data_IF_563951695591
#
_entry.id   IF_563951695591
#
_cell.length_a   1.000
_cell.length_b   1.000
_cell.length_c   1.000
_cell.angle_alpha   90.00
_cell.angle_beta   90.00
_cell.angle_gamma   90.00
#
_symmetry.space_group_name_H-M   'P 1'
#
loop_
_entity.id
_entity.type
_entity.pdbx_description
1 polymer ?
#
# COMPACT_ATOMS: atom_id res chain seq x y z
N UNK A 1 -31.94 -31.85 -20.03
CA UNK A 1 -30.75 -31.32 -19.99
C UNK A 1 -30.15 -30.00 -19.38
N UNK A 2 -30.99 -29.47 -18.35
CA UNK A 2 -31.50 -28.16 -17.47
C UNK A 2 -30.68 -28.53 -16.40
N UNK A 3 -30.44 -29.91 -15.71
CA UNK A 3 -30.21 -30.40 -14.45
C UNK A 3 -28.48 -29.95 -14.49
N UNK A 4 -28.33 -30.13 -15.48
CA UNK A 4 -26.24 -30.16 -15.51
C UNK A 4 -25.28 -28.99 -15.00
N UNK A 5 -26.22 -27.53 -15.56
CA UNK A 5 -25.66 -26.57 -15.49
C UNK A 5 -25.73 -25.77 -13.81
N UNK A 6 -27.05 -26.27 -13.55
CA UNK A 6 -27.29 -25.93 -12.21
C UNK A 6 -26.38 -26.61 -11.00
N UNK A 7 -26.06 -28.20 -11.15
CA UNK A 7 -25.01 -29.07 -10.28
C UNK A 7 -23.92 -28.61 -10.28
N UNK A 8 -23.14 -28.20 -11.41
CA UNK A 8 -21.79 -27.49 -11.57
C UNK A 8 -21.61 -25.81 -10.39
N UNK A 9 -22.64 -25.06 -10.27
CA UNK A 9 -22.45 -23.78 -10.08
C UNK A 9 -22.51 -24.04 -8.38
N UNK A 10 -23.57 -25.02 -8.01
CA UNK A 10 -23.05 -25.52 -6.48
C UNK A 10 -22.10 -26.24 -5.77
N UNK A 11 -21.20 -26.47 -6.95
CA UNK A 11 -19.82 -27.30 -5.88
C UNK A 11 -18.72 -25.79 -6.84
N UNK A 12 -18.65 -25.13 -7.28
CA UNK A 12 -17.81 -23.88 -7.64
C UNK A 12 -18.01 -23.14 -6.67
N UNK A 13 -16.54 -22.18 -6.28
CA UNK A 13 -16.82 -20.95 -5.73
C UNK A 13 -16.93 -19.90 -6.51
N UNK A 14 -17.52 -18.56 -5.84
CA UNK A 14 -17.41 -17.20 -6.71
C UNK A 14 -16.30 -17.16 -7.62
N UNK A 15 -15.80 -16.54 -8.81
CA UNK A 15 -15.01 -16.33 -9.73
C UNK A 15 -14.40 -15.27 -8.53
N UNK A 16 -12.54 -15.65 -8.49
CA UNK A 16 -12.00 -14.39 -7.52
C UNK A 16 -11.73 -15.14 -6.32
N UNK A 17 -12.37 -15.96 -6.14
CA UNK A 17 -12.68 -16.47 -4.84
C UNK A 17 -12.37 -18.30 -4.73
N UNK A 18 -11.10 -18.55 -3.17
CA UNK A 18 -11.55 -20.04 -3.22
C UNK A 18 -11.36 -20.57 -1.85
N UNK A 19 -11.49 -21.52 -1.81
CA UNK A 19 -11.37 -22.64 -0.61
C UNK A 19 -9.73 -22.19 -0.10
N UNK A 20 -9.46 -21.94 1.45
CA UNK A 20 -8.30 -22.20 1.71
C UNK A 20 -8.22 -23.40 2.69
N UNK A 21 -7.38 -24.75 2.46
CA UNK A 21 -7.41 -25.79 3.03
C UNK A 21 -5.92 -25.47 3.36
N UNK A 22 -5.83 -26.96 4.98
CA UNK A 22 -4.87 -27.46 5.65
C UNK A 22 -3.56 -26.87 5.90
N UNK A 23 -2.43 -26.79 4.76
CA UNK A 23 -1.45 -25.92 5.36
C UNK A 23 -1.40 -24.89 4.92
N UNK A 24 -2.15 -24.07 4.29
CA UNK A 24 -2.51 -23.10 3.78
C UNK A 24 -3.32 -22.29 5.43
N UNK A 25 -3.87 -22.89 5.47
CA UNK A 25 -5.00 -22.46 6.72
C UNK A 25 -3.50 -22.41 8.14
N UNK A 26 -3.38 -22.83 8.08
CA UNK A 26 -2.12 -23.12 9.19
C UNK A 26 -0.80 -21.99 9.00
N UNK A 27 -0.35 -21.99 7.53
CA UNK A 27 0.65 -20.70 7.25
C UNK A 27 0.21 -19.59 7.66
N UNK A 28 -1.36 -19.19 6.80
CA UNK A 28 -2.06 -17.94 7.42
C UNK A 28 -2.13 -17.46 8.65
N UNK A 29 -2.35 -18.80 9.70
CA UNK A 29 -2.62 -18.59 10.95
C UNK A 29 -1.53 -18.09 11.50
N UNK A 30 -0.49 -18.27 11.61
CA UNK A 30 0.88 -18.36 11.33
C UNK A 30 1.62 -16.70 11.38
N UNK A 31 1.15 -16.67 9.89
CA UNK A 31 1.65 -14.82 9.65
C UNK A 31 0.89 -13.99 10.91
N UNK A 32 -0.27 -14.31 10.72
CA UNK A 32 -1.48 -13.83 11.03
C UNK A 32 -0.89 -13.01 13.12
N UNK A 33 -0.62 -14.57 13.79
CA UNK A 33 -0.21 -14.17 14.82
C UNK A 33 1.13 -13.52 14.90
N UNK A 34 2.26 -14.08 14.29
CA UNK A 34 3.31 -13.25 14.35
C UNK A 34 3.46 -11.76 14.59
N UNK A 35 2.08 -11.26 13.42
CA UNK A 35 2.22 -9.92 13.00
C UNK A 35 1.12 -9.38 14.26
N UNK A 36 0.48 -10.18 15.02
CA UNK A 36 -0.25 -9.65 16.12
C UNK A 36 0.35 -9.58 17.12
N UNK A 37 2.09 -10.50 17.61
CA UNK A 37 2.99 -10.03 18.62
C UNK A 37 3.55 -8.90 18.11
N UNK A 38 4.47 -8.83 17.41
CA UNK A 38 4.85 -7.77 16.76
C UNK A 38 4.18 -6.22 17.67
N UNK A 39 2.60 -6.26 16.49
CA UNK A 39 1.82 -5.08 16.66
C UNK A 39 1.80 -4.61 18.45
N UNK A 40 1.04 -5.56 18.91
CA UNK A 40 0.78 -5.58 20.50
C UNK A 40 2.20 -5.38 21.45
N UNK A 41 3.18 -5.70 21.25
CA UNK A 41 4.68 -5.56 21.67
C UNK A 41 4.39 -3.92 21.63
N UNK A 42 4.55 -3.34 20.29
CA UNK A 42 5.15 -1.53 20.14
C UNK A 42 3.28 -0.81 20.89
N UNK A 43 2.40 -1.99 21.13
CA UNK A 43 1.46 -0.84 21.66
C UNK A 43 0.34 -0.98 20.88
N UNK A 44 0.18 -1.63 19.64
CA UNK A 44 -0.89 -0.87 19.12
C UNK A 44 -2.40 -1.87 19.84
N UNK A 45 -3.68 -1.25 19.71
CA UNK A 45 -5.22 -1.63 19.72
C UNK A 45 -5.79 -2.00 18.86
N UNK A 46 -5.97 -3.34 19.35
CA UNK A 46 -7.03 -4.08 17.74
C UNK A 46 -8.08 -3.49 17.24
N UNK A 47 -8.40 -3.34 16.44
CA UNK A 47 -9.84 -2.24 15.83
C UNK A 47 -10.54 -3.52 15.00
N UNK A 48 -11.82 -3.97 14.76
CA UNK A 48 -12.55 -4.46 14.25
C UNK A 48 -13.48 -3.50 14.10
N UNK A 49 -13.82 -3.44 12.44
CA UNK A 49 -14.51 -2.18 11.50
C UNK A 49 -15.69 -3.45 11.02
N UNK A 50 -16.83 -3.58 10.25
CA UNK A 50 -17.50 -3.84 9.94
C UNK A 50 -17.23 -4.17 8.12
N UNK A 51 -17.76 -5.37 7.82
CA UNK A 51 -17.14 -5.55 6.52
C UNK A 51 -17.97 -5.05 5.43
N UNK A 52 -19.25 -4.82 5.70
CA UNK A 52 -20.22 -3.71 5.33
C UNK A 52 -20.08 -2.19 5.47
N UNK A 53 -19.34 -1.68 4.35
CA UNK A 53 -19.56 0.45 4.49
C UNK A 53 -20.61 1.00 3.37
N UNK A 54 -21.07 1.85 3.93
CA UNK A 54 -21.20 2.74 2.74
C UNK A 54 -20.40 2.80 1.62
N UNK A 55 -20.99 2.71 0.55
CA UNK A 55 -20.29 3.59 -0.37
C UNK A 55 -19.27 4.73 -0.48
N UNK A 56 -20.23 5.87 0.36
CA UNK A 56 -19.82 6.99 0.45
C UNK A 56 -18.49 7.55 1.15
N UNK A 57 -18.20 6.10 2.09
CA UNK A 57 -17.03 5.96 2.68
C UNK A 57 -15.94 6.07 1.96
N UNK A 58 -15.88 5.48 0.87
CA UNK A 58 -14.61 5.24 -0.32
C UNK A 58 -14.70 6.09 -1.42
N UNK A 59 -15.50 6.63 -1.62
CA UNK A 59 -16.51 7.53 -3.06
C UNK A 59 -17.15 8.68 -2.38
N UNK A 60 -17.12 9.28 -1.87
CA UNK A 60 -17.74 10.61 -1.14
C UNK A 60 -17.57 12.11 -1.91
N UNK A 61 -16.34 12.50 -1.06
CA UNK A 61 -15.89 13.67 -2.00
C UNK A 61 -14.68 13.81 -2.80
N UNK A 62 -14.72 12.54 -2.08
CA UNK A 62 -13.02 11.89 -3.18
C UNK A 62 -13.40 10.94 -3.73
N UNK A 63 -12.89 10.53 -4.55
CA UNK A 63 -13.02 9.29 -5.49
C UNK A 63 -11.74 8.65 -5.48
N UNK A 64 -11.56 8.05 -3.92
CA UNK A 64 -9.90 7.33 -3.60
C UNK A 64 -10.54 5.44 -4.22
N UNK A 65 -11.35 4.84 -4.81
CA UNK A 65 -11.47 3.75 -5.43
C UNK A 65 -11.98 4.24 -6.47
N UNK A 66 -11.50 3.59 -7.98
CA UNK A 66 -12.63 3.20 -8.87
C UNK A 66 -13.41 2.20 -8.86
N UNK A 67 -14.93 2.66 -9.06
CA UNK A 67 -15.85 2.28 -8.97
C UNK A 67 -16.15 0.77 -9.21
N UNK A 68 -15.73 0.38 -10.26
CA UNK A 68 -15.68 -1.08 -10.88
C UNK A 68 -15.11 -1.79 -9.89
N UNK A 69 -14.11 -1.31 -9.31
CA UNK A 69 -13.12 -2.48 -8.53
C UNK A 69 -13.74 -2.99 -6.95
N UNK A 70 -15.42 -2.65 -6.90
CA UNK A 70 -15.75 -3.03 -5.15
C UNK A 70 -17.10 -3.22 -5.44
N UNK A 71 -17.28 -4.77 -4.99
CA UNK A 71 -18.45 -5.10 -4.82
C UNK A 71 -19.59 -4.26 -4.17
N UNK A 72 -20.58 -4.35 -4.91
CA UNK A 72 -21.59 -3.05 -4.53
C UNK A 72 -22.72 -3.83 -4.29
N UNK A 73 -23.55 -3.76 -2.99
CA UNK A 73 -24.93 -4.00 -2.60
C UNK A 73 -26.05 -3.15 -2.52
N UNK A 74 -27.05 -3.52 -2.45
CA UNK A 74 -27.84 -2.54 -1.70
C UNK A 74 -28.57 -2.91 -0.61
N UNK A 75 -28.87 -2.09 0.14
CA UNK A 75 -29.97 -2.88 1.50
C UNK A 75 -31.17 -2.64 1.75
N UNK A 76 -31.97 -2.78 2.55
CA UNK A 76 -33.67 -3.00 2.84
C UNK A 76 -34.25 -0.98 2.72
N UNK A 77 -33.42 -0.69 2.79
CA UNK A 77 -33.76 0.79 2.57
C UNK A 77 -32.91 1.25 1.12
N UNK A 78 -32.97 0.61 0.36
CA UNK A 78 -31.99 1.09 -1.30
C UNK A 78 -30.66 2.04 -0.69
N UNK A 79 -30.42 1.59 0.14
CA UNK A 79 -28.61 2.57 0.22
C UNK A 79 -27.58 1.87 -0.24
N UNK A 80 -26.96 2.72 -1.18
CA UNK A 80 -25.52 1.59 -2.12
C UNK A 80 -24.56 1.39 -0.58
N UNK A 81 -24.38 -0.03 -0.39
CA UNK A 81 -23.00 -0.57 0.10
C UNK A 81 -22.03 -1.22 -0.41
N UNK A 82 -20.82 -1.44 -0.33
CA UNK A 82 -19.64 -1.99 -0.68
C UNK A 82 -19.30 -3.28 0.68
N UNK A 83 -19.17 -4.08 -0.10
CA UNK A 83 -17.84 -5.13 0.65
C UNK A 83 -16.68 -4.03 0.89
N UNK A 84 -16.12 -3.89 2.19
CA UNK A 84 -14.88 -3.00 2.34
C UNK A 84 -13.60 -3.87 1.23
N UNK A 85 -13.48 -3.04 0.12
CA UNK A 85 -12.41 -2.95 -0.59
C UNK A 85 -10.84 -2.53 0.01
N UNK A 86 -10.71 -1.90 1.27
CA UNK A 86 -9.88 -1.30 2.05
C UNK A 86 -9.97 -1.43 3.32
N UNK A 87 -9.19 -1.51 4.65
CA UNK A 87 -9.22 -1.09 6.01
C UNK A 87 -8.65 0.38 6.29
N UNK A 88 -8.14 0.83 5.78
CA UNK A 88 -7.84 1.86 6.18
C UNK A 88 -8.93 3.10 6.35
N UNK A 89 -9.84 3.14 5.08
CA UNK A 89 -10.55 4.03 5.21
C UNK A 89 -12.28 4.17 6.60
N UNK A 90 -12.64 2.79 6.86
CA UNK A 90 -13.49 1.83 7.90
C UNK A 90 -12.35 2.89 9.20
N UNK A 91 -10.99 2.89 9.15
CA UNK A 91 -10.23 2.74 10.23
C UNK A 91 -10.59 4.52 10.87
N UNK A 92 -10.02 5.59 9.66
CA UNK A 92 -10.10 6.65 9.66
C UNK A 92 -11.67 7.23 10.01
N UNK A 93 -13.01 6.66 9.70
CA UNK A 93 -13.94 6.50 9.78
C UNK A 93 -14.01 6.65 11.34
N UNK A 94 -13.76 5.36 11.76
CA UNK A 94 -13.89 5.29 12.76
C UNK A 94 -13.21 5.83 13.91
N UNK A 95 -11.79 6.66 13.83
CA UNK A 95 -11.16 7.47 14.31
C UNK A 95 -11.91 8.73 14.57
N UNK A 96 -12.53 9.51 13.33
CA UNK A 96 -12.78 10.62 13.48
C UNK A 96 -14.47 10.43 13.69
N UNK A 97 -15.09 9.37 14.31
CA UNK A 97 -16.41 9.36 14.90
C UNK A 97 -16.00 8.80 16.42
N UNK A 98 -16.28 7.27 16.32
CA UNK A 98 -16.27 6.89 17.67
C UNK A 98 -14.92 6.79 18.75
N UNK A 99 -13.91 7.01 18.27
CA UNK A 99 -12.85 7.68 18.79
C UNK A 99 -12.07 9.12 18.66
N UNK A 100 -12.92 9.85 18.60
CA UNK A 100 -12.87 11.10 18.51
C UNK A 100 -12.77 11.68 19.30
N UNK A 101 -12.65 11.38 20.68
CA UNK A 101 -12.82 11.45 22.20
C UNK A 101 -11.13 11.92 22.53
N UNK A 102 -10.69 10.32 21.71
CA UNK A 102 -9.32 9.60 22.17
C UNK A 102 -8.29 10.42 22.29
N UNK A 103 -7.36 10.62 22.78
CA UNK A 103 -6.16 11.42 22.35
C UNK A 103 -5.02 10.99 21.37
N UNK A 104 -4.83 11.61 20.71
CA UNK A 104 -3.30 11.09 19.87
C UNK A 104 -1.78 11.31 20.40
N UNK A 105 -1.15 10.44 19.93
CA UNK A 105 -1.60 9.42 18.92
C UNK A 105 -2.45 8.18 19.46
N UNK A 106 -3.33 7.65 18.49
CA UNK A 106 -3.46 6.27 18.56
C UNK A 106 -2.87 5.30 17.54
N UNK A 107 -2.73 4.40 17.97
CA UNK A 107 -1.79 2.84 17.38
C UNK A 107 -2.64 1.88 17.04
N UNK A 108 -3.38 1.54 16.10
CA UNK A 108 -4.43 0.64 15.43
C UNK A 108 -3.98 0.13 14.75
N UNK A 109 -4.26 -1.39 15.30
CA UNK A 109 -4.03 -2.38 13.96
C UNK A 109 -5.34 -3.12 13.99
N UNK A 110 -5.61 -3.82 12.98
CA UNK A 110 -6.68 -5.00 12.27
C UNK A 110 -6.46 -5.66 11.71
N UNK A 111 -6.52 -6.99 11.76
CA UNK A 111 -6.52 -8.36 10.83
C UNK A 111 -7.76 -8.83 10.56
N UNK A 112 -8.72 -8.31 9.18
CA UNK A 112 -9.54 -8.73 8.15
C UNK A 112 -9.97 -8.85 6.75
N UNK A 113 -10.31 -9.62 6.26
CA UNK A 113 -10.96 -9.67 5.03
C UNK A 113 -10.80 -8.48 4.30
N UNK A 114 -10.27 -8.15 2.56
CA UNK A 114 -11.20 -7.10 2.16
C UNK A 114 -11.52 -8.07 0.63
N UNK A 115 -11.87 -6.93 -0.09
CA UNK A 115 -12.85 -7.87 -1.12
C UNK A 115 -12.79 -6.53 -2.11
N UNK A 116 -11.88 -7.34 -3.49
CA UNK A 116 -11.59 -5.84 -4.50
C UNK A 116 -11.91 -6.88 -5.92
N UNK A 117 -12.44 -6.46 -6.59
CA UNK A 117 -12.48 -6.92 -8.26
C UNK A 117 -10.95 -6.67 -9.00
N UNK A 118 -10.79 -7.89 -9.42
CA UNK A 118 -9.24 -7.97 -9.71
C UNK A 118 -9.29 -8.05 -11.21
N UNK A 119 -8.76 -7.62 -12.42
CA UNK A 119 -8.58 -7.66 -13.74
C UNK A 119 -8.54 -9.21 -13.62
N UNK A 120 -9.54 -9.51 -14.46
CA UNK A 120 -9.20 -11.21 -14.94
C UNK A 120 -8.33 -11.76 -15.59
N UNK A 121 -7.20 -12.77 -14.86
CA UNK A 121 -6.17 -13.38 -15.31
C UNK A 121 -4.72 -12.62 -14.65
N UNK A 122 -5.61 -11.52 -13.40
CA UNK A 122 -3.98 -11.21 -12.79
C UNK A 122 -3.71 -11.90 -12.05
N UNK A 123 -3.85 -13.21 -11.53
CA UNK A 123 -3.43 -14.18 -10.74
C UNK A 123 -3.89 -13.89 -9.22
N UNK A 124 -4.46 -12.56 -8.85
CA UNK A 124 -4.85 -12.22 -7.73
C UNK A 124 -6.19 -12.56 -7.35
N UNK A 125 -6.32 -13.32 -6.00
CA UNK A 125 -7.77 -13.38 -5.30
C UNK A 125 -8.51 -12.00 -5.01
N UNK A 126 -9.65 -12.22 -5.42
CA UNK A 126 -10.82 -10.81 -4.81
C UNK A 126 -11.06 -10.78 -3.42
N UNK A 127 -10.50 -11.57 -2.86
CA UNK A 127 -10.83 -11.88 -0.92
C UNK A 127 -9.31 -12.36 -0.88
N UNK A 128 -9.23 -11.47 0.15
CA UNK A 128 -8.09 -11.65 0.54
C UNK A 128 -7.89 -10.90 2.35
N UNK A 129 -6.87 -11.74 3.10
CA UNK A 129 -6.89 -10.94 4.44
C UNK A 129 -5.79 -9.83 4.67
N UNK A 130 -5.80 -8.78 4.90
CA UNK A 130 -4.62 -7.75 5.35
C UNK A 130 -4.67 -7.61 6.51
N UNK A 131 -4.07 -7.57 7.08
CA UNK A 131 -3.20 -6.96 8.81
C UNK A 131 -2.31 -5.89 8.54
N UNK A 132 -3.04 -4.69 9.23
CA UNK A 132 -2.75 -3.18 8.79
C UNK A 132 -2.49 -2.57 10.16
N UNK A 133 -1.57 -2.01 10.41
CA UNK A 133 -1.72 -0.64 11.48
C UNK A 133 -1.49 0.84 10.78
N UNK A 134 -2.26 1.49 11.50
CA UNK A 134 -2.53 2.98 11.36
C UNK A 134 -1.58 3.51 12.75
N UNK A 135 -0.98 4.90 12.22
CA UNK A 135 -0.30 5.92 13.32
C UNK A 135 -1.57 6.68 13.60
N UNK A 136 -2.44 7.29 14.01
CA UNK A 136 -2.94 8.64 13.59
C UNK A 136 -2.54 9.74 14.69
N UNK A 137 -2.22 10.51 14.13
CA UNK A 137 -1.66 11.94 15.01
C UNK A 137 -0.29 11.75 15.59
N UNK A 138 0.14 12.84 16.46
CA UNK A 138 1.75 12.36 16.65
C UNK A 138 2.59 13.28 16.12
N UNK A 139 3.84 12.85 16.57
CA UNK A 139 5.12 14.21 15.45
C UNK A 139 5.17 13.08 14.17
N UNK A 140 5.45 13.65 13.03
CA UNK A 140 4.81 12.73 11.91
C UNK A 140 6.65 11.98 11.83
N UNK A 141 7.72 12.56 12.06
CA UNK A 141 8.76 12.33 11.58
C UNK A 141 8.93 10.58 12.15
N UNK A 142 9.16 10.52 13.96
CA UNK A 142 8.95 9.77 14.55
C UNK A 142 8.09 8.95 14.26
N UNK A 143 6.76 8.81 13.68
CA UNK A 143 5.45 7.99 13.52
C UNK A 143 6.30 7.25 12.11
N UNK A 144 6.68 8.07 11.07
CA UNK A 144 7.11 7.56 10.06
C UNK A 144 8.61 6.26 9.91
N UNK A 145 9.58 6.75 11.34
CA UNK A 145 10.33 5.61 11.41
C UNK A 145 9.72 4.57 12.23
N UNK A 146 8.51 4.70 13.01
CA UNK A 146 7.80 4.09 14.00
C UNK A 146 7.78 2.75 12.66
N UNK A 147 6.62 3.22 11.63
CA UNK A 147 6.11 2.57 10.72
C UNK A 147 6.71 1.72 9.85
N UNK A 148 7.54 2.07 9.46
CA UNK A 148 9.08 2.05 8.31
C UNK A 148 9.47 0.30 9.25
N UNK A 149 9.76 1.09 10.90
CA UNK A 149 10.55 0.02 11.52
C UNK A 149 9.69 -1.13 11.42
N UNK A 150 8.28 -1.23 11.61
CA UNK A 150 7.39 -2.35 11.86
C UNK A 150 7.15 -2.90 10.59
N UNK A 151 7.29 -2.37 9.50
CA UNK A 151 6.95 -2.65 8.30
C UNK A 151 8.12 -3.81 7.99
N UNK A 152 9.63 -3.25 7.75
CA UNK A 152 10.96 -3.65 8.55
C UNK A 152 10.62 -5.23 8.94
N UNK A 153 10.40 -5.33 10.39
CA UNK A 153 9.75 -6.53 11.30
C UNK A 153 8.76 -7.22 10.57
N UNK A 154 7.51 -6.85 10.02
CA UNK A 154 6.83 -7.40 9.31
C UNK A 154 7.21 -8.08 8.49
N UNK A 155 8.27 -8.07 7.24
CA UNK A 155 8.78 -8.30 6.75
C UNK A 155 9.64 -9.64 6.66
N UNK A 156 10.45 -9.15 7.62
CA UNK A 156 11.15 -10.57 8.73
C UNK A 156 10.84 -11.47 8.85
N UNK A 157 9.52 -10.76 9.66
CA UNK A 157 8.70 -12.35 10.41
C UNK A 157 8.36 -13.23 9.23
N UNK A 158 8.20 -12.67 7.72
CA UNK A 158 7.56 -13.91 6.76
C UNK A 158 9.09 -14.42 6.15
N UNK A 159 10.02 -14.12 6.00
CA UNK A 159 11.56 -14.41 5.20
C UNK A 159 12.51 -13.62 6.07
N UNK A 160 13.43 -13.74 6.15
CA UNK A 160 14.95 -12.87 6.01
C UNK A 160 15.11 -12.36 4.90
N UNK A 161 15.10 -12.81 4.09
CA UNK A 161 15.56 -12.55 2.67
C UNK A 161 14.38 -11.25 1.77
N UNK A 162 14.00 -10.14 2.58
CA UNK A 162 13.18 -9.32 2.26
C UNK A 162 13.87 -7.49 1.22
N UNK A 163 13.18 -7.07 0.88
CA UNK A 163 13.48 -5.54 0.61
C UNK A 163 12.15 -4.89 0.72
N UNK A 164 12.49 -3.57 1.25
CA UNK A 164 11.60 -2.64 1.80
C UNK A 164 12.12 -1.66 0.90
N UNK A 165 10.74 -1.19 -0.05
CA UNK A 165 11.29 0.24 -1.19
C UNK A 165 10.97 1.13 -0.64
N UNK A 166 11.38 2.60 -0.55
CA UNK A 166 11.08 3.92 -0.09
C UNK A 166 10.62 4.76 -1.20
N UNK A 167 9.53 5.66 -1.19
CA UNK A 167 9.89 7.09 -2.10
C UNK A 167 9.14 8.19 -1.20
N UNK A 168 9.07 9.09 -2.31
CA UNK A 168 7.89 10.17 -1.47
C UNK A 168 7.53 10.79 -2.84
N UNK A 169 6.18 10.46 -2.28
CA UNK A 169 4.66 10.89 -2.97
C UNK A 169 4.82 12.38 -3.87
N UNK A 170 5.27 13.38 -2.71
CA UNK A 170 5.50 14.67 -2.79
C UNK A 170 6.48 15.46 -4.18
N UNK A 171 7.10 14.45 -4.28
CA UNK A 171 8.24 14.39 -5.70
C UNK A 171 7.64 14.12 -6.87
N UNK A 172 6.99 12.76 -6.85
CA UNK A 172 6.21 12.86 -8.21
C UNK A 172 4.98 13.66 -8.27
N UNK A 173 4.70 14.11 -7.56
CA UNK A 173 3.53 15.38 -7.58
C UNK A 173 3.82 16.58 -7.95
N UNK A 174 5.06 16.74 -7.78
CA UNK A 174 5.65 18.29 -7.74
C UNK A 174 5.75 18.22 -9.09
N UNK A 175 6.24 17.04 -9.71
CA UNK A 175 6.79 17.56 -10.95
C UNK A 175 6.13 16.93 -12.03
N UNK A 176 5.23 15.89 -11.68
CA UNK A 176 3.80 16.38 -13.02
C UNK A 176 2.99 17.57 -12.49
N UNK A 177 2.56 18.07 -11.54
CA UNK A 177 2.07 19.42 -11.50
C UNK A 177 2.55 20.19 -12.17
N UNK A 178 4.13 20.38 -12.11
CA UNK A 178 4.81 21.74 -12.76
C UNK A 178 4.74 21.36 -14.39
N UNK A 179 4.48 20.39 -14.49
CA UNK A 179 3.87 19.91 -16.41
C UNK A 179 3.11 20.87 -16.80
N UNK A 180 1.91 21.34 -15.83
CA UNK A 180 0.76 21.98 -16.41
C UNK A 180 0.00 20.98 -17.35
N UNK A 181 -0.15 19.79 -17.11
CA UNK A 181 -0.74 19.17 -17.87
C UNK A 181 -2.48 19.12 -18.00
N UNK A 182 -3.31 18.92 -19.01
CA UNK A 182 -4.58 18.39 -18.37
C UNK A 182 -4.79 17.07 -17.46
N UNK A 183 -5.77 16.83 -16.14
CA UNK A 183 -5.99 15.87 -15.63
C UNK A 183 -5.93 14.78 -16.04
N UNK A 184 -6.92 14.51 -17.16
CA UNK A 184 -6.28 13.00 -18.22
C UNK A 184 -5.10 12.42 -18.28
N UNK A 185 -3.71 13.45 -19.05
CA UNK A 185 -2.92 13.44 -19.09
C UNK A 185 -1.81 12.99 -18.45
N UNK A 186 -2.20 13.71 -16.71
CA UNK A 186 -1.09 13.66 -16.09
C UNK A 186 -1.98 12.47 -15.29
N UNK A 187 -2.89 11.48 -15.01
CA UNK A 187 -3.37 10.46 -14.98
C UNK A 187 -2.88 9.09 -15.66
N UNK A 188 -2.70 9.71 -17.04
CA UNK A 188 -1.80 8.90 -17.72
C UNK A 188 -0.66 8.43 -17.26
N UNK A 189 -0.04 9.78 -17.37
CA UNK A 189 1.62 9.68 -16.80
C UNK A 189 1.78 8.73 -15.23
N UNK A 190 0.83 8.85 -14.16
CA UNK A 190 0.82 8.22 -13.22
C UNK A 190 0.74 6.99 -13.35
N UNK A 191 -0.25 6.79 -14.27
CA UNK A 191 -0.71 5.07 -14.93
C UNK A 191 0.99 4.44 -15.67
N UNK A 192 1.58 5.35 -16.30
CA UNK A 192 2.41 4.55 -17.08
C UNK A 192 4.15 4.31 -16.15
N UNK A 193 4.01 5.27 -15.12
CA UNK A 193 4.76 5.07 -14.01
C UNK A 193 4.84 3.60 -13.35
N UNK A 194 3.61 3.69 -12.74
CA UNK A 194 3.06 2.79 -11.77
C UNK A 194 3.55 1.15 -12.65
N UNK A 195 3.16 1.27 -13.78
CA UNK A 195 2.79 0.15 -14.34
C UNK A 195 4.75 0.06 -15.11
N UNK A 196 5.33 0.85 -14.86
CA UNK A 196 6.89 0.78 -15.40
C UNK A 196 7.13 0.47 -16.98
N UNK A 197 5.68 1.47 -17.75
CA UNK A 197 6.05 1.54 -19.31
C UNK A 197 6.36 2.83 -19.82
N UNK A 198 7.83 2.98 -19.56
CA UNK A 198 8.84 3.97 -19.84
C UNK A 198 8.94 4.18 -21.43
N UNK A 199 8.39 3.24 -22.15
CA UNK A 199 8.45 3.76 -23.76
C UNK A 199 7.16 4.66 -24.02
N UNK A 200 6.12 4.17 -23.59
CA UNK A 200 5.37 5.25 -23.40
C UNK A 200 5.40 6.46 -22.87
N UNK A 201 5.65 6.19 -21.57
CA UNK A 201 6.27 7.77 -20.81
C UNK A 201 6.94 8.46 -22.03
N UNK A 202 7.82 7.98 -22.17
CA UNK A 202 9.10 9.07 -23.10
C UNK A 202 7.89 9.82 -24.21
N UNK A 203 7.01 8.96 -24.91
CA UNK A 203 5.88 9.02 -25.60
C UNK A 203 4.91 9.97 -25.51
N UNK A 204 4.19 9.79 -24.57
CA UNK A 204 3.56 10.72 -23.75
C UNK A 204 4.35 12.01 -23.53
N UNK A 205 5.49 11.78 -22.94
CA UNK A 205 6.41 13.38 -23.05
C UNK A 205 6.96 13.82 -24.17
N UNK A 206 6.75 13.61 -25.27
CA UNK A 206 7.22 13.73 -26.46
C UNK A 206 6.79 15.48 -26.90
N UNK A 207 7.76 16.17 -27.47
CA UNK A 207 7.39 17.55 -27.43
C UNK A 207 7.87 18.37 -26.25
N UNK A 208 7.30 18.00 -24.93
CA UNK A 208 7.56 18.66 -23.58
C UNK A 208 9.02 18.71 -23.28
N UNK A 209 9.42 20.00 -23.55
CA UNK A 209 11.25 20.49 -22.78
C UNK A 209 10.92 21.17 -21.76
N UNK A 210 11.02 20.73 -20.56
CA UNK A 210 11.46 21.97 -19.43
C UNK A 210 12.16 20.24 -18.22
N UNK A 211 12.28 21.39 -17.15
CA UNK A 211 12.92 20.60 -16.16
C UNK A 211 12.39 19.72 -15.32
N UNK A 212 11.08 19.91 -15.45
CA UNK A 212 9.51 18.96 -15.08
C UNK A 212 10.16 17.59 -15.97
N UNK A 213 9.90 17.53 -17.21
CA UNK A 213 9.67 16.81 -17.96
C UNK A 213 11.29 15.71 -17.61
N UNK A 214 11.68 16.30 -17.58
CA UNK A 214 13.15 15.53 -17.64
C UNK A 214 13.12 14.88 -16.52
N UNK A 215 13.05 15.71 -15.01
CA UNK A 215 12.40 14.67 -14.03
C UNK A 215 11.82 13.48 -14.13
N UNK A 216 10.58 13.88 -14.68
CA UNK A 216 9.33 12.91 -14.97
C UNK A 216 10.20 11.81 -15.49
N UNK A 217 11.27 11.56 -16.83
CA UNK A 217 11.90 11.13 -17.41
C UNK A 217 12.45 10.42 -16.53
N UNK A 218 13.52 10.76 -15.76
CA UNK A 218 14.42 10.50 -14.68
C UNK A 218 14.00 9.29 -13.68
N UNK A 219 12.63 9.12 -13.23
CA UNK A 219 12.02 9.10 -12.08
C UNK A 219 12.81 7.62 -12.18
N UNK A 220 11.59 6.50 -13.23
CA UNK A 220 11.80 5.13 -13.37
C UNK A 220 13.43 4.67 -13.10
N UNK A 221 14.34 5.72 -13.35
CA UNK A 221 15.58 5.04 -13.46
C UNK A 221 16.07 5.14 -12.15
N UNK A 222 15.79 6.32 -10.84
CA UNK A 222 16.40 6.68 -9.91
C UNK A 222 15.58 5.43 -8.68
N UNK A 223 16.33 4.64 -9.15
CA UNK A 223 15.98 3.12 -8.14
C UNK A 223 17.65 2.72 -7.81
N UNK A 224 17.44 2.32 -6.45
CA UNK A 224 18.91 1.97 -5.80
C UNK A 224 19.21 2.09 -4.64
N UNK A 225 20.48 2.08 -4.14
CA UNK A 225 20.79 2.50 -2.82
C UNK A 225 20.81 4.05 -2.44
N UNK A 226 22.12 4.32 -1.33
CA UNK A 226 22.28 6.04 -1.63
C UNK A 226 22.99 6.59 -2.79
N UNK A 227 23.08 5.56 -3.68
CA UNK A 227 23.79 6.34 -4.95
C UNK A 227 22.52 7.27 -5.45
N UNK A 228 21.46 6.87 -5.14
CA UNK A 228 20.26 7.64 -5.95
C UNK A 228 19.70 8.56 -5.96
N UNK A 229 20.20 8.89 -4.23
CA UNK A 229 20.05 10.53 -3.72
C UNK A 229 21.13 11.26 -4.79
N UNK A 230 22.63 11.12 -4.82
CA UNK A 230 23.39 12.39 -5.72
C UNK A 230 23.14 12.33 -7.52
N UNK A 231 22.32 10.87 -7.77
CA UNK A 231 22.21 10.86 -9.52
C UNK A 231 20.59 11.43 -9.44
N UNK A 232 19.89 11.60 -8.35
CA UNK A 232 18.38 12.46 -8.03
C UNK A 232 18.93 13.85 -8.06
N UNK A 233 20.05 14.41 -7.77
CA UNK A 233 20.12 15.81 -7.73
C UNK A 233 20.53 16.88 -8.58
N UNK A 234 20.23 16.72 -9.58
CA UNK A 234 20.58 17.38 -10.94
C UNK A 234 19.04 17.62 -11.57
N UNK A 235 18.00 16.95 -11.34
CA UNK A 235 16.50 16.83 -11.46
C UNK A 235 15.88 17.65 -10.30
N UNK A 236 16.74 17.77 -9.25
CA UNK A 236 15.47 18.48 -8.33
C UNK A 236 15.71 20.28 -8.23
N UNK A 237 14.73 20.47 -9.44
CA UNK A 237 15.04 22.06 -9.95
C UNK A 237 14.73 23.16 -8.77
N UNK A 238 14.02 22.47 -7.98
CA UNK A 238 13.55 23.67 -7.29
C UNK A 238 13.98 23.23 -5.46
N UNK A 239 13.75 24.30 -4.20
CA UNK A 239 14.02 24.08 -3.20
C UNK A 239 13.17 22.94 -2.56
N UNK A 240 11.68 22.74 -3.02
CA UNK A 240 10.58 22.02 -2.49
C UNK A 240 11.27 20.94 -2.94
N UNK A 241 11.30 20.34 -3.92
CA UNK A 241 11.94 18.93 -4.74
C UNK A 241 13.18 18.35 -3.69
N UNK A 242 14.17 19.58 -3.53
CA UNK A 242 15.45 19.84 -2.69
C UNK A 242 15.09 18.87 -1.28
N UNK A 243 14.26 19.68 -0.42
CA UNK A 243 13.55 19.86 0.99
C UNK A 243 12.98 18.11 0.69
N UNK A 244 12.04 17.74 -0.19
CA UNK A 244 11.62 16.01 -0.14
C UNK A 244 12.80 15.39 0.12
N UNK A 245 13.65 15.80 -0.98
CA UNK A 245 14.88 14.51 -1.40
C UNK A 245 15.62 14.27 0.02
N UNK A 246 15.82 15.19 0.61
CA UNK A 246 17.03 15.44 1.98
C UNK A 246 16.35 14.62 3.17
N UNK A 247 14.29 14.81 3.10
CA UNK A 247 13.70 14.17 3.89
C UNK A 247 13.58 12.65 3.57
N UNK A 248 13.53 12.52 2.42
CA UNK A 248 13.94 10.71 2.08
C UNK A 248 15.60 10.00 2.42
N UNK A 249 16.27 11.12 2.03
CA UNK A 249 17.58 10.78 2.49
C UNK A 249 17.74 10.31 4.06
N UNK A 250 17.54 11.00 4.67
CA UNK A 250 17.32 11.29 6.80
C UNK A 250 16.84 10.19 6.97
N UNK A 251 15.69 9.72 6.22
CA UNK A 251 14.95 8.10 6.32
C UNK A 251 15.49 7.09 6.16
N UNK A 252 16.31 6.99 4.96
CA UNK A 252 17.12 5.86 4.43
C UNK A 252 18.07 5.96 5.46
N UNK A 253 18.93 7.11 5.77
CA UNK A 253 19.97 7.11 6.62
C UNK A 253 19.65 6.21 7.71
N UNK A 254 18.49 6.70 8.55
CA UNK A 254 17.85 6.04 10.04
C UNK A 254 17.54 4.85 9.97
N UNK A 255 17.35 4.44 8.51
CA UNK A 255 16.60 2.77 8.33
C UNK A 255 17.92 2.02 8.62
N UNK A 256 19.21 2.35 8.12
CA UNK A 256 20.25 1.39 7.50
C UNK A 256 20.66 1.97 9.39
N UNK A 257 20.92 2.83 9.89
CA UNK A 257 21.44 2.96 11.11
C UNK A 257 20.65 2.23 12.12
N UNK A 258 19.08 1.34 12.07
CA UNK A 258 18.44 0.42 12.74
C UNK A 258 18.96 -0.83 12.57
N UNK A 259 19.74 -1.24 11.34
CA UNK A 259 20.04 -2.29 11.04
C UNK A 259 19.47 -3.06 9.83
N UNK A 260 18.66 -2.03 9.19
CA UNK A 260 18.25 -2.69 8.07
C UNK A 260 19.31 -1.99 6.59
N UNK A 261 20.68 -2.11 6.45
CA UNK A 261 21.62 -1.48 5.89
C UNK A 261 21.57 -2.74 4.78
N UNK A 262 21.44 -2.61 3.40
CA UNK A 262 21.22 -3.80 2.44
C UNK A 262 19.88 -4.15 1.73
N UNK A 263 18.44 -3.92 2.97
CA UNK A 263 17.16 -4.43 3.04
C UNK A 263 16.84 -3.36 2.03
N UNK A 264 16.92 -2.25 2.42
CA UNK A 264 16.24 -0.98 1.87
C UNK A 264 16.55 -0.44 0.18
N UNK A 265 15.82 -0.27 -0.45
CA UNK A 265 15.86 0.56 -1.98
C UNK A 265 15.06 1.52 -1.59
N UNK A 266 15.62 2.87 -2.37
CA UNK A 266 14.85 3.73 -2.67
C UNK A 266 14.55 4.12 -3.93
N UNK A 267 13.13 4.08 -4.36
CA UNK A 267 12.51 4.10 -5.22
C UNK A 267 11.28 5.72 -5.61
N UNK A 268 12.74 6.39 -6.76
CA UNK A 268 11.95 7.86 -6.89
C UNK A 268 10.60 7.92 -7.81
N UNK A 269 10.48 6.41 -8.91
CA UNK A 269 9.54 6.38 -9.76
C UNK A 269 8.43 5.54 -8.66
N UNK A 270 8.60 5.27 -7.88
CA UNK A 270 7.21 4.88 -6.57
C UNK A 270 6.07 6.02 -6.30
N UNK A 271 5.10 5.19 -7.66
CA UNK A 271 3.85 6.03 -7.71
C UNK A 271 2.53 5.15 -7.27
N UNK A 272 1.37 5.65 -6.29
CA UNK A 272 0.62 4.76 -5.77
C UNK A 272 -1.25 5.27 -6.54
N UNK A 273 -1.97 4.22 -7.08
CA UNK A 273 -2.58 4.68 -7.69
C UNK A 273 -3.89 5.53 -6.55
N UNK A 274 -3.75 5.19 -5.51
CA UNK A 274 -4.29 6.15 -3.86
C UNK A 274 -3.86 7.44 -3.88
N UNK A 275 -4.13 8.38 -4.51
CA UNK A 275 -4.24 9.67 -4.52
C UNK A 275 -3.71 10.07 -2.89
N UNK A 276 -4.63 9.67 -2.03
CA UNK A 276 -4.43 9.94 -0.32
C UNK A 276 -3.17 10.23 0.20
N UNK A 277 -1.89 9.78 -0.51
CA UNK A 277 -0.58 9.31 0.09
C UNK A 277 0.18 10.85 0.13
N UNK A 278 0.60 11.53 1.12
CA UNK A 278 1.33 12.61 1.51
C UNK A 278 2.42 13.18 1.20
N UNK A 279 3.36 12.35 1.89
CA UNK A 279 4.70 11.70 1.95
C UNK A 279 5.28 10.54 1.74
N UNK A 280 6.00 10.13 2.65
CA UNK A 280 6.20 8.60 2.33
C UNK A 280 6.19 8.02 1.71
N UNK A 281 6.64 6.97 1.31
CA UNK A 281 5.32 5.59 0.63
C UNK A 281 6.79 4.49 0.28
N UNK A 282 5.93 3.09 0.47
CA UNK A 282 6.74 2.08 0.87
C UNK A 282 6.31 0.92 0.11
N UNK A 283 6.73 -0.26 -0.26
CA UNK A 283 6.33 -1.34 -0.66
C UNK A 283 7.84 -2.69 0.18
N UNK A 284 6.84 -3.37 0.61
CA UNK A 284 7.80 -4.82 1.15
C UNK A 284 7.76 -5.86 0.25
N UNK A 285 8.69 -6.39 -0.26
CA UNK A 285 8.54 -7.44 -0.96
C UNK A 285 9.73 -8.43 -0.68
N UNK A 286 9.41 -9.75 -0.16
CA UNK A 286 10.31 -11.06 -0.14
C UNK A 286 10.69 -12.19 -0.98
N UNK A 287 11.73 -12.60 -1.07
CA UNK A 287 12.52 -13.55 -2.09
C UNK A 287 10.95 -14.88 -2.61
N UNK A 288 11.13 -15.03 -3.75
CA UNK A 288 10.09 -16.35 -4.15
C UNK A 288 8.73 -15.57 -4.37
N UNK A 289 8.15 -14.01 -3.81
CA UNK A 289 6.92 -13.51 -4.89
C UNK A 289 7.22 -12.30 -4.86
N UNK A 290 6.70 -12.51 -6.61
CA UNK A 290 6.90 -11.03 -7.49
C UNK A 290 6.22 -10.24 -7.34
N UNK A 291 5.26 -10.11 -5.89
CA UNK A 291 4.32 -9.22 -6.17
C UNK A 291 5.01 -8.27 -4.68
N UNK A 292 4.24 -6.61 -4.61
CA UNK A 292 4.65 -6.16 -2.85
C UNK A 292 3.87 -7.16 -2.30
N UNK A 293 4.28 -7.22 -0.91
CA UNK A 293 3.20 -8.27 0.56
C UNK A 293 3.14 -7.04 1.32
N UNK A 294 3.61 -6.16 1.47
CA UNK A 294 4.18 -5.27 2.48
C UNK A 294 3.32 -3.72 1.63
N UNK A 295 2.47 -3.07 1.48
CA UNK A 295 2.46 -1.75 1.10
C UNK A 295 1.87 -0.64 2.09
N UNK A 296 2.38 0.62 2.32
CA UNK A 296 2.32 1.97 3.34
C UNK A 296 2.83 2.98 3.01
N UNK A 297 2.65 4.10 3.55
CA UNK A 297 2.46 5.24 3.45
C UNK A 297 1.87 6.23 3.89
N UNK A 298 2.43 7.42 4.04
CA UNK A 298 1.19 8.50 4.76
C UNK A 298 0.61 9.28 4.24
N UNK A 299 -0.37 9.49 4.86
CA UNK A 299 -1.48 10.53 4.45
C UNK A 299 -2.75 11.10 5.38
N UNK A 300 -2.10 12.19 5.36
CA UNK A 300 -2.37 13.17 6.46
C UNK A 300 -3.93 13.90 5.98
N UNK A 301 -4.40 13.82 4.82
CA UNK A 301 -5.91 14.65 4.79
C UNK A 301 -6.83 13.52 4.72
N UNK A 302 -6.53 12.77 4.96
CA UNK A 302 -7.51 11.62 4.76
C UNK A 302 -8.66 11.42 5.56
N UNK A 303 -8.22 11.67 7.11
CA UNK A 303 -9.19 11.91 8.47
C UNK A 303 -9.69 13.23 7.99
N UNK A 304 -9.41 14.06 7.69
CA UNK A 304 -10.28 15.53 7.45
C UNK A 304 -10.98 15.42 6.60
N UNK A 305 -11.50 14.29 5.88
CA UNK A 305 -12.55 13.81 5.36
C UNK A 305 -13.92 13.18 5.76
N UNK A 306 -13.35 13.08 7.43
CA UNK A 306 -14.12 12.26 7.84
C UNK A 306 -14.47 13.16 9.02
N UNK A 307 -13.88 14.67 9.00
CA UNK A 307 -14.15 15.55 10.23
C UNK A 307 -13.23 15.93 11.03
N UNK A 308 -11.76 14.97 11.33
CA UNK A 308 -11.00 14.93 11.91
C UNK A 308 -9.20 15.22 11.52
N UNK A 309 -8.97 16.53 11.34
CA UNK A 309 -7.45 16.70 10.86
C UNK A 309 -6.76 16.24 11.79
N UNK A 310 -5.81 15.34 10.99
CA UNK A 310 -4.59 14.89 12.23
C UNK A 310 -3.64 14.22 10.73
N UNK A 311 -2.22 13.84 11.38
CA UNK A 311 -1.50 13.10 10.90
C UNK A 311 -1.73 11.47 10.41
N UNK A 312 -1.14 10.94 9.32
CA UNK A 312 -1.73 9.41 9.89
C UNK A 312 -0.73 8.67 8.67
N UNK A 313 -0.01 7.96 9.15
CA UNK A 313 0.93 7.05 8.52
C UNK A 313 0.61 5.81 9.34
N UNK A 314 -0.02 4.77 7.97
CA UNK A 314 -0.19 3.28 8.18
C UNK A 314 0.77 2.24 6.90
N UNK A 315 0.03 1.03 7.24
CA UNK A 315 0.47 0.01 5.58
C UNK A 315 0.05 -1.17 6.71
N UNK A 316 -0.39 -2.36 5.23
CA UNK A 316 -0.78 -2.82 5.06
C UNK A 316 -0.09 -4.52 5.03
N UNK A 317 0.04 -5.51 5.22
CA UNK A 317 0.39 -6.78 4.88
C UNK A 317 -0.57 -7.91 4.13
N UNK A 318 -0.45 -8.05 2.78
CA UNK A 318 -1.28 -9.40 2.55
C UNK A 318 -0.92 -10.58 3.04
N UNK A 319 -1.51 -11.13 3.83
CA UNK A 319 -1.72 -12.17 4.54
C UNK A 319 -1.79 -13.56 3.70
N UNK A 320 -2.45 -13.54 2.45
CA UNK A 320 -2.10 -14.69 1.53
C UNK A 320 -0.83 -14.69 0.62
N UNK A 321 -0.22 -13.67 0.42
CA UNK A 321 1.19 -13.47 -0.10
C UNK A 321 2.27 -13.87 0.82
N UNK A 322 2.20 -13.46 1.98
CA UNK A 322 3.16 -13.72 3.18
C UNK A 322 3.14 -15.21 3.40
N UNK A 323 1.89 -16.19 3.64
CA UNK A 323 1.53 -17.70 3.73
C UNK A 323 2.17 -18.38 2.51
N UNK A 324 2.07 -18.03 1.15
CA UNK A 324 2.40 -18.65 0.21
C UNK A 324 4.07 -18.27 0.13
N UNK A 325 4.71 -17.75 0.78
CA UNK A 325 6.05 -17.23 0.85
C UNK A 325 6.80 -18.87 2.16
N UNK A 326 5.92 -18.72 3.13
CA UNK A 326 6.02 -19.31 4.16
C UNK A 326 5.97 -20.92 3.88
N UNK A 327 5.19 -21.44 3.00
CA UNK A 327 4.72 -22.47 2.60
C UNK A 327 5.50 -22.97 1.42
N UNK A 328 6.50 -22.02 0.98
CA UNK A 328 7.33 -22.03 -0.22
C UNK A 328 9.01 -22.73 0.69
N UNK A 329 9.11 -22.28 1.83
CA UNK A 329 10.44 -22.29 2.51
C UNK A 329 10.26 -23.81 2.85
N UNK A 330 9.28 -24.33 3.78
CA UNK A 330 8.36 -25.34 4.09
C UNK A 330 9.10 -26.75 3.44
N UNK A 331 8.93 -26.41 1.87
CA UNK A 331 8.40 -27.63 0.98
C UNK A 331 10.10 -27.77 0.22
N UNK A 332 10.69 -27.02 0.45
CA UNK A 332 12.03 -26.79 -0.71
C UNK A 332 13.26 -28.17 0.26
N UNK A 333 13.08 -28.47 -0.86
CA UNK A 333 14.12 -30.08 0.12
C UNK A 333 15.26 -29.08 0.50
N UNK A 334 16.28 -29.21 1.59
CA UNK A 334 17.45 -29.01 2.30
C UNK A 334 18.27 -29.69 1.12
N UNK A 335 18.93 -28.95 0.31
CA UNK A 335 19.81 -29.28 -0.80
C UNK A 335 20.54 -29.08 -0.02
N UNK A 336 21.46 -30.70 0.29
CA UNK A 336 23.12 -30.61 1.17
C UNK A 336 24.03 -30.34 0.50
N UNK A 337 24.89 -29.30 0.69
CA UNK A 337 25.82 -28.92 -0.28
C UNK A 337 26.81 -29.28 0.55
#
# INVERSE_FOLDING_TARGET
LVGSEMCIRDSLTPEGTRDQLFDECIAKRTIQEKLRKIFTAYGYSEVITPGLEFYEVFNGKVHYFPSETMYKLVDGKNRLMVLRPDNTMPIARLAATRLRAEKLPLKLYCNQSIFMVNPKNSGRDDEFTQVDIEILGGESKAADYEALSLAAQSLFAVDEDFRLEIGESGIFRTVVDDLNLSEEKAELIHTLIENKNYPALNEALEGISCSAADAVKALPSLFGESEVFEAAEKYMYSKELRTKLNTLRETYDALCSMGYSGKIKVDLGLAHKKDYYTGILFRGYVEGYGLPVLSGGRYDTLLGDFGRNSTAVGFAVNVEAAAKVLLKSVHEPLTLS
#
